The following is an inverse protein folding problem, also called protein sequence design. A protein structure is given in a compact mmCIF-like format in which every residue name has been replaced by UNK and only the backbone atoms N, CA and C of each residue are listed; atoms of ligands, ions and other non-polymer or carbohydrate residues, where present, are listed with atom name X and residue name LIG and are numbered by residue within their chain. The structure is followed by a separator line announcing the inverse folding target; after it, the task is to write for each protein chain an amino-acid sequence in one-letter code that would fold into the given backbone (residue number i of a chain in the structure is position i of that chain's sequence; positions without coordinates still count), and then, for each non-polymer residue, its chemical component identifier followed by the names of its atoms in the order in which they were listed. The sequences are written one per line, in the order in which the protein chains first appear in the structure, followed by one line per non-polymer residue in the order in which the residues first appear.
data_IF_197360220375
#
_entry.id   IF_197360220375
#
_cell.length_a   1.000
_cell.length_b   1.000
_cell.length_c   1.000
_cell.angle_alpha   90.00
_cell.angle_beta   90.00
_cell.angle_gamma   90.00
#
_symmetry.space_group_name_H-M   'P 1'
#
loop_
_entity.id
_entity.type
_entity.pdbx_description
1 polymer ?
#
# COMPACT_ATOMS: atom_id res chain seq x y z
N UNK A 1 6.21 -6.51 -0.06
CA UNK A 1 4.62 -6.24 -0.30
C UNK A 1 3.81 -5.12 0.60
N UNK A 2 2.81 -4.21 0.73
CA UNK A 2 2.09 -3.22 1.05
C UNK A 2 0.81 -3.82 1.22
N UNK A 3 0.08 -3.61 2.89
CA UNK A 3 -1.05 -3.79 2.80
C UNK A 3 -2.14 -2.96 2.27
N UNK A 4 -2.11 -1.81 2.08
CA UNK A 4 -2.79 -0.65 1.84
C UNK A 4 -2.28 0.25 0.23
N UNK A 5 -1.43 -0.62 -0.27
CA UNK A 5 -0.46 -0.44 -1.48
C UNK A 5 -1.76 0.29 -2.51
N UNK A 6 -2.90 -0.24 -2.76
CA UNK A 6 -3.87 0.72 -3.54
C UNK A 6 -4.47 1.85 -4.01
N UNK A 7 -3.76 2.07 -2.22
CA UNK A 7 -4.46 3.67 -1.80
C UNK A 7 -2.89 4.47 -1.70
N UNK A 8 -1.89 3.97 -1.90
CA UNK A 8 -0.75 5.16 -2.29
C UNK A 8 -0.38 5.43 -3.77
N UNK A 9 0.32 7.09 -4.23
CA UNK A 9 0.61 7.07 -5.55
C UNK A 9 1.27 6.33 -5.80
N UNK A 10 1.50 5.89 -6.85
CA UNK A 10 3.20 5.50 -7.76
C UNK A 10 3.31 6.05 -8.72
N UNK A 11 4.31 7.59 -8.92
CA UNK A 11 4.56 8.20 -9.93
C UNK A 11 5.47 7.31 -10.69
N UNK A 12 6.32 6.64 -9.69
CA UNK A 12 7.46 5.95 -10.56
C UNK A 12 7.46 4.84 -10.99
N UNK A 13 6.10 3.93 -10.91
CA UNK A 13 5.75 2.59 -11.66
C UNK A 13 6.37 2.10 -10.51
N UNK A 14 7.29 1.99 -9.48
CA UNK A 14 7.48 0.74 -8.50
C UNK A 14 6.73 -0.39 -8.60
N UNK A 15 4.74 -0.05 -8.33
CA UNK A 15 4.29 -1.39 -8.20
C UNK A 15 4.50 -2.53 -9.21
N UNK A 16 5.07 -3.74 -9.40
CA UNK A 16 5.06 -4.48 -10.11
C UNK A 16 4.24 -5.84 -10.32
N UNK A 17 3.64 -5.63 -9.00
CA UNK A 17 2.67 -6.72 -8.67
C UNK A 17 1.36 -6.49 -7.47
N UNK A 18 0.51 -7.40 -7.91
CA UNK A 18 -1.15 -6.91 -7.63
C UNK A 18 -1.17 -8.55 -6.41
N UNK A 19 -1.52 -8.29 -5.56
CA UNK A 19 -2.10 -9.54 -4.41
C UNK A 19 -3.51 -9.20 -4.41
N UNK A 20 -3.97 -10.51 -4.52
CA UNK A 20 -5.93 -10.35 -4.68
C UNK A 20 -6.33 -9.10 -4.25
N UNK A 21 -7.53 -8.83 -4.82
CA UNK A 21 -8.28 -7.83 -4.06
C UNK A 21 -7.49 -6.58 -4.32
N UNK A 22 -8.49 -5.37 -4.83
CA UNK A 22 -7.82 -4.15 -4.89
C UNK A 22 -7.51 -3.00 -3.31
N UNK A 23 -6.85 -3.92 -2.57
CA UNK A 23 -6.25 -2.95 -1.77
C UNK A 23 -4.78 -3.59 -1.73
N UNK A 24 -3.96 -4.13 -1.61
CA UNK A 24 -2.70 -4.68 -1.42
C UNK A 24 -2.12 -4.55 -3.12
N UNK A 25 -0.64 -3.83 -3.00
CA UNK A 25 0.38 -4.37 -3.84
C UNK A 25 1.51 -4.49 -3.50
N UNK A 26 2.46 -4.90 -4.32
CA UNK A 26 4.03 -5.46 -4.12
C UNK A 26 4.59 -4.85 -5.53
N UNK A 27 5.89 -5.14 -4.90
CA UNK A 27 6.97 -4.54 -5.81
C UNK A 27 8.15 -5.75 -5.32
N UNK A 28 8.23 -6.67 -6.48
CA UNK A 28 8.91 -7.88 -6.58
C UNK A 28 10.23 -7.42 -7.18
N UNK A 29 10.95 -7.72 -6.50
CA UNK A 29 12.47 -6.94 -6.64
C UNK A 29 13.42 -8.51 -7.03
N UNK A 30 13.96 -8.15 -8.27
CA UNK A 30 14.82 -9.23 -8.61
C UNK A 30 16.14 -9.24 -8.51
N UNK A 31 17.34 -10.33 -8.25
CA UNK A 31 18.52 -10.28 -8.58
C UNK A 31 19.01 -9.34 -9.65
N UNK A 32 20.25 -8.24 -9.00
CA UNK A 32 20.88 -7.08 -10.31
C UNK A 32 19.61 -6.34 -10.93
N UNK A 33 18.47 -6.48 -10.68
CA UNK A 33 17.52 -5.33 -10.56
C UNK A 33 17.94 -3.39 -10.18
N UNK A 34 17.96 -2.59 -11.20
CA UNK A 34 18.51 -1.42 -10.85
C UNK A 34 17.03 -0.88 -10.23
N UNK A 35 17.02 -0.49 -8.93
CA UNK A 35 15.55 -0.13 -7.98
C UNK A 35 16.20 1.54 -7.75
N UNK A 36 15.54 2.50 -8.23
CA UNK A 36 14.89 3.93 -7.70
C UNK A 36 14.73 4.07 -6.13
N UNK A 37 15.90 4.11 -5.24
CA UNK A 37 16.28 4.16 -3.88
C UNK A 37 15.21 5.44 -3.65
N UNK A 38 15.36 6.85 -4.59
CA UNK A 38 14.47 8.01 -4.08
C UNK A 38 13.15 7.51 -4.15
N UNK A 39 12.50 7.20 -5.53
CA UNK A 39 11.35 6.97 -5.43
C UNK A 39 10.57 5.69 -3.85
N UNK A 40 12.07 4.87 -4.14
CA UNK A 40 11.27 3.86 -2.71
C UNK A 40 10.99 4.29 -1.45
N UNK A 41 12.31 5.06 -0.95
CA UNK A 41 11.92 6.10 0.33
C UNK A 41 10.74 7.02 0.22
N UNK A 42 10.38 7.46 -0.81
CA UNK A 42 9.13 8.32 -0.69
C UNK A 42 7.40 7.40 -1.13
N UNK A 43 8.19 6.29 -1.63
CA UNK A 43 6.64 5.60 -1.35
C UNK A 43 6.53 4.50 0.15
N UNK A 44 7.67 4.65 0.60
CA UNK A 44 7.86 4.35 2.52
C UNK A 44 6.82 5.13 3.07
N UNK A 45 7.80 5.88 2.91
CA UNK A 45 6.85 7.27 3.51
C UNK A 45 5.51 8.06 3.15
N UNK A 46 5.51 7.83 2.59
CA UNK A 46 3.64 7.87 2.55
C UNK A 46 2.93 6.74 2.80
N UNK A 47 3.72 4.96 2.66
CA UNK A 47 3.05 4.30 3.46
C UNK A 47 2.97 4.86 4.59
N UNK A 48 4.07 4.83 5.81
CA UNK A 48 3.86 5.47 6.80
C UNK A 48 3.08 6.26 7.02
N UNK A 49 3.07 7.16 6.59
CA UNK A 49 2.12 8.51 6.77
C UNK A 49 0.39 7.66 6.46
N UNK A 50 0.57 6.91 5.69
CA UNK A 50 -1.35 6.38 5.55
C UNK A 50 -1.38 6.01 6.67
N UNK A 51 -0.54 4.97 6.90
CA UNK A 51 -0.79 3.98 8.01
C UNK A 51 -1.17 4.80 9.39
N UNK A 52 -0.40 5.53 9.68
CA UNK A 52 -0.50 6.50 10.88
C UNK A 52 -1.88 7.28 10.86
N UNK A 53 -2.18 8.18 10.08
CA UNK A 53 -3.50 8.50 9.39
C UNK A 53 -5.15 7.18 10.17
N UNK A 54 -4.60 5.88 9.14
CA UNK A 54 -5.56 5.21 9.62
C UNK A 54 -6.01 4.74 11.12
N UNK A 55 -4.57 4.31 11.63
CA UNK A 55 -4.90 4.22 13.45
C UNK A 55 -5.42 5.42 14.08
N UNK A 56 -5.55 7.09 13.65
CA UNK A 56 -6.27 7.61 14.65
C UNK A 56 -7.32 8.14 14.01
N UNK A 57 -8.02 7.23 13.21
CA UNK A 57 -9.63 7.54 13.10
C UNK A 57 -9.82 5.69 13.87
N UNK A 58 -11.29 6.26 15.16
CA UNK A 58 -11.62 5.22 15.95
C UNK A 58 -12.20 4.47 15.03
N UNK A 59 -12.39 3.72 14.57
CA UNK A 59 -13.23 2.33 13.93
C UNK A 59 -14.53 2.70 14.12
N UNK A 60 -15.22 3.43 13.53
CA UNK A 60 -16.57 3.81 13.56
C UNK A 60 -17.01 2.41 13.14
N UNK A 61 -17.58 1.42 13.98
CA UNK A 61 -18.71 0.46 14.23
C UNK A 61 -18.98 -0.20 12.41
N UNK A 62 -18.45 -0.90 11.48
CA UNK A 62 -19.09 -1.56 10.46
C UNK A 62 -18.67 -2.81 10.73
N UNK A 63 -19.74 -3.33 11.80
CA UNK A 63 -20.60 -4.47 12.18
C UNK A 63 -21.80 -4.21 11.81
N UNK A 64 -22.04 -3.83 10.99
CA UNK A 64 -23.46 -4.25 9.98
C UNK A 64 -23.86 -4.47 8.98
N UNK A 65 -23.78 -6.08 8.38
CA UNK A 65 -24.67 -6.58 7.46
C UNK A 65 -24.07 -7.89 7.51
N UNK A 66 -24.60 -8.67 8.41
CA UNK A 66 -25.18 -10.28 7.78
C UNK A 66 -26.58 -9.91 7.59
N UNK A 67 -27.05 -11.07 6.50
CA UNK A 67 -28.39 -10.96 6.22
C UNK A 67 -28.29 -10.23 4.77
N UNK A 68 -28.75 -10.63 3.55
CA UNK A 68 -30.10 -11.51 3.19
C UNK A 68 -29.46 -12.65 2.29
#
# INVERSE_FOLDING_TARGET
TFAKGAALKDPAGLFNSSLEGNVRRAIDIHEGEKINEAALKDLIRAAVALNVQSKSKPKARQSSKRAS
#
